data_IF_908316278339
#
_entry.id   IF_908316278339
#
_cell.length_a   1.000
_cell.length_b   1.000
_cell.length_c   1.000
_cell.angle_alpha   90.00
_cell.angle_beta   90.00
_cell.angle_gamma   90.00
#
_symmetry.space_group_name_H-M   'P 1'
#
loop_
_entity.id
_entity.type
_entity.pdbx_description
1 polymer ?
#
# COMPACT_ATOMS: atom_id res chain seq x y z
N UNK A 1 0.46 -16.43 3.48
CA UNK A 1 -0.88 -16.23 3.67
C UNK A 1 -1.46 -15.23 2.57
N UNK A 2 -2.77 -15.20 2.03
CA UNK A 2 -3.27 -14.30 0.85
C UNK A 2 -4.45 -13.55 1.67
N UNK A 3 -3.98 -12.60 1.41
CA UNK A 3 -5.04 -11.17 2.32
C UNK A 3 -5.99 -10.90 1.52
N UNK A 4 -7.06 -10.91 2.23
CA UNK A 4 -8.63 -10.78 1.01
C UNK A 4 -8.70 -9.04 1.38
N UNK A 5 -9.00 -8.39 0.58
CA UNK A 5 -9.17 -6.80 0.89
C UNK A 5 -10.97 -6.86 1.11
N UNK A 6 -11.03 -5.78 2.30
CA UNK A 6 -12.32 -5.39 2.58
C UNK A 6 -12.50 -3.38 2.38
N UNK A 7 -13.71 -3.67 1.50
CA UNK A 7 -14.12 -2.04 1.19
C UNK A 7 -15.27 -2.28 1.97
N UNK A 8 -15.35 -0.74 2.63
CA UNK A 8 -16.92 -0.32 3.31
C UNK A 8 -17.25 -0.83 2.06
N UNK A 9 -19.22 0.05 2.54
CA UNK A 9 -20.29 -0.46 1.55
C UNK A 9 -20.76 0.69 0.87
N UNK A 10 -19.76 2.01 1.02
CA UNK A 10 -19.44 3.37 -0.09
C UNK A 10 -18.24 2.52 -1.05
N UNK A 11 -17.42 1.38 -1.53
CA UNK A 11 -16.76 0.78 -2.28
C UNK A 11 -15.17 1.59 -1.59
N UNK A 12 -14.96 2.46 -0.70
CA UNK A 12 -13.72 3.06 -0.37
C UNK A 12 -12.71 1.35 0.90
N UNK A 13 -11.68 1.56 0.55
CA UNK A 13 -11.10 0.57 0.73
C UNK A 13 -10.92 0.63 2.39
N UNK A 14 -11.09 -0.43 3.59
CA UNK A 14 -11.27 0.05 4.95
C UNK A 14 -10.53 -1.05 5.37
N UNK A 15 -10.17 -2.21 4.88
CA UNK A 15 -9.22 -3.21 5.78
C UNK A 15 -8.29 -4.64 4.82
N UNK A 16 -7.78 -4.88 5.09
CA UNK A 16 -7.28 -6.25 4.75
C UNK A 16 -7.37 -7.42 5.81
N UNK A 17 -8.02 -8.48 5.72
CA UNK A 17 -8.33 -9.89 6.26
C UNK A 17 -7.78 -11.08 5.83
N UNK A 18 -7.40 -12.02 6.68
CA UNK A 18 -7.29 -13.65 5.85
C UNK A 18 -8.58 -14.21 5.15
N UNK A 19 -8.07 -14.94 4.07
CA UNK A 19 -8.94 -15.13 3.29
C UNK A 19 -10.39 -16.31 3.96
N UNK A 20 -9.68 -16.80 5.24
CA UNK A 20 -10.59 -17.68 6.47
C UNK A 20 -11.51 -16.53 7.01
N UNK A 21 -11.37 -15.23 7.34
CA UNK A 21 -11.93 -14.16 7.88
C UNK A 21 -12.92 -14.05 6.88
N UNK A 22 -12.83 -13.66 5.92
CA UNK A 22 -13.02 -13.28 4.78
C UNK A 22 -14.53 -13.73 4.30
N UNK A 23 -13.96 -15.54 4.18
CA UNK A 23 -14.71 -16.79 4.00
C UNK A 23 -16.36 -16.31 5.09
N UNK A 24 -16.07 -15.79 6.44
CA UNK A 24 -16.69 -15.81 7.65
C UNK A 24 -17.68 -15.14 7.53
N UNK A 25 -16.78 -13.46 6.79
CA UNK A 25 -17.94 -13.04 6.65
C UNK A 25 -19.39 -12.90 5.62
N UNK A 26 -18.98 -13.32 4.73
CA UNK A 26 -19.89 -13.62 3.09
C UNK A 26 -20.60 -14.86 3.89
N UNK A 27 -20.24 -15.94 4.61
CA UNK A 27 -21.30 -17.03 5.25
C UNK A 27 -22.15 -16.45 6.20
N UNK A 28 -21.86 -15.25 6.55
CA UNK A 28 -22.44 -14.30 7.63
C UNK A 28 -23.32 -13.72 7.21
N UNK A 29 -23.75 -13.08 6.34
CA UNK A 29 -24.17 -12.41 4.96
C UNK A 29 -23.74 -10.55 5.31
N UNK A 30 -22.92 -10.47 6.30
CA UNK A 30 -22.07 -9.21 6.70
C UNK A 30 -21.25 -9.01 5.18
N UNK A 31 -20.79 -9.35 4.39
CA UNK A 31 -20.24 -9.04 3.08
C UNK A 31 -20.87 -9.72 1.95
N UNK A 32 -20.44 -9.41 0.86
CA UNK A 32 -20.65 -9.13 -0.79
C UNK A 32 -19.25 -9.47 -1.65
N UNK A 33 -19.12 -10.58 -2.11
CA UNK A 33 -18.24 -11.06 -2.51
C UNK A 33 -17.56 -10.02 -4.12
N UNK A 34 -17.30 -8.86 -4.25
CA UNK A 34 -17.13 -8.37 -5.34
C UNK A 34 -16.13 -8.82 -6.42
N UNK A 35 -14.84 -9.64 -5.59
CA UNK A 35 -13.94 -10.03 -7.13
C UNK A 35 -13.69 -11.37 -6.34
N UNK A 36 -13.90 -12.56 -6.82
CA UNK A 36 -13.09 -13.96 -6.89
C UNK A 36 -11.39 -14.15 -6.87
N UNK A 37 -10.98 -15.49 -6.69
CA UNK A 37 -10.13 -15.86 -6.87
C UNK A 37 -10.52 -16.39 -8.07
N UNK A 38 -9.97 -16.78 -9.86
CA UNK A 38 -10.39 -17.47 -10.93
C UNK A 38 -10.66 -19.10 -10.50
N UNK A 39 -9.10 -19.37 -10.01
CA UNK A 39 -9.20 -21.04 -9.78
C UNK A 39 -9.55 -21.76 -8.36
N UNK A 40 -9.58 -20.36 -7.22
CA UNK A 40 -9.55 -21.01 -5.79
C UNK A 40 -10.77 -21.25 -5.54
N UNK A 41 -11.32 -22.22 -4.91
CA UNK A 41 -12.47 -22.03 -4.13
C UNK A 41 -13.04 -22.70 -3.06
N UNK A 42 -13.21 -22.45 -1.87
CA UNK A 42 -13.28 -22.97 -0.02
C UNK A 42 -14.94 -23.73 -0.29
N UNK A 43 -14.14 -25.64 -0.11
CA UNK A 43 -15.53 -26.36 0.20
C UNK A 43 -15.78 -26.80 1.30
N UNK A 44 -17.04 -26.79 1.68
CA UNK A 44 -17.71 -27.20 3.42
C UNK A 44 -18.67 -28.74 3.00
N UNK A 45 -19.22 -29.37 3.67
CA UNK A 45 -19.78 -30.17 3.54
C UNK A 45 -21.43 -29.18 2.93
N UNK A 46 -21.85 -28.75 3.14
CA UNK A 46 -22.60 -27.77 2.70
C UNK A 46 -22.49 -26.61 2.00
N UNK A 47 -21.41 -26.10 1.34
CA UNK A 47 -21.15 -24.96 1.27
C UNK A 47 -19.75 -25.37 -0.19
N UNK A 48 -20.39 -24.18 -0.98
CA UNK A 48 -19.15 -24.61 -2.23
C UNK A 48 -19.08 -22.49 -2.48
N UNK A 49 -17.89 -22.18 -2.17
CA UNK A 49 -18.12 -20.40 -2.24
C UNK A 49 -16.74 -20.46 -3.03
N UNK A 50 -16.74 -19.25 -3.93
CA UNK A 50 -15.66 -18.64 -4.95
C UNK A 50 -14.86 -18.05 -3.66
N UNK A 51 -13.35 -18.24 -3.44
CA UNK A 51 -12.53 -17.94 -2.49
C UNK A 51 -12.32 -16.29 -3.17
N UNK A 52 -13.00 -15.76 -1.90
CA UNK A 52 -13.01 -14.03 -1.99
C UNK A 52 -11.34 -13.53 -2.07
N UNK A 53 -11.41 -12.57 -3.17
CA UNK A 53 -10.27 -11.72 -3.07
C UNK A 53 -10.54 -9.93 -2.88
N UNK A 54 -11.49 -9.33 -3.06
CA UNK A 54 -12.08 -8.51 -2.35
C UNK A 54 -13.69 -8.69 -2.29
N UNK A 55 -13.99 -7.83 -1.06
CA UNK A 55 -15.34 -8.22 0.03
C UNK A 55 -15.59 -6.84 0.06
N UNK A 56 -17.15 -6.03 0.05
CA UNK A 56 -17.48 -5.25 0.20
C UNK A 56 -18.05 -5.41 1.67
N UNK A 57 -18.58 -4.70 2.71
CA UNK A 57 -19.34 -4.79 3.85
C UNK A 57 -20.81 -4.31 3.49
N UNK A 58 -21.80 -5.53 3.82
CA UNK A 58 -23.47 -4.93 3.64
C UNK A 58 -23.66 -3.41 4.40
N UNK A 59 -23.09 -3.23 5.42
CA UNK A 59 -23.38 -2.19 5.72
C UNK A 59 -22.44 -1.05 5.98
N UNK A 60 -22.00 0.30 6.37
CA UNK A 60 -21.54 1.52 6.18
C UNK A 60 -20.74 1.03 7.81
N UNK A 61 -19.16 1.08 7.53
CA UNK A 61 -18.77 1.04 8.72
C UNK A 61 -17.67 2.80 9.08
N UNK A 62 -18.64 3.07 10.29
CA UNK A 62 -17.35 4.42 10.30
C UNK A 62 -16.52 4.19 11.34
N UNK A 63 -15.02 4.63 10.55
CA UNK A 63 -13.67 4.21 11.35
C UNK A 63 -13.77 5.70 11.87
N UNK A 64 -14.16 6.19 12.78
CA UNK A 64 -13.65 7.47 13.91
C UNK A 64 -11.94 7.97 13.60
N UNK A 65 -11.26 6.74 13.61
CA UNK A 65 -9.98 7.18 13.59
C UNK A 65 -9.42 6.64 12.59
N UNK A 66 -9.18 7.14 11.25
CA UNK A 66 -8.49 6.75 10.08
C UNK A 66 -6.66 7.10 10.53
N UNK A 67 -5.78 6.17 11.08
CA UNK A 67 -4.81 6.78 11.35
C UNK A 67 -4.05 6.63 10.45
N UNK A 68 -3.23 7.75 10.06
CA UNK A 68 -2.11 8.17 8.89
C UNK A 68 -0.91 6.72 9.28
N UNK A 69 -0.68 6.29 8.36
CA UNK A 69 0.02 5.36 8.60
C UNK A 69 1.73 5.36 9.00
N UNK A 70 2.34 4.86 10.19
CA UNK A 70 3.56 5.01 10.70
C UNK A 70 4.04 5.07 9.78
N UNK A 71 5.19 6.19 9.87
CA UNK A 71 6.40 5.67 8.69
C UNK A 71 7.32 4.95 8.95
N UNK A 72 7.76 4.21 8.17
CA UNK A 72 8.40 2.93 8.22
C UNK A 72 9.27 2.91 6.53
N UNK A 73 10.63 2.60 6.45
CA UNK A 73 11.50 2.42 5.75
C UNK A 73 10.30 1.32 4.60
N UNK A 74 10.50 0.33 4.94
CA UNK A 74 9.35 -0.15 3.52
C UNK A 74 8.23 0.42 3.93
N UNK A 75 7.95 0.79 4.06
CA UNK A 75 6.51 1.99 3.68
C UNK A 75 7.21 3.25 2.88
N UNK A 76 8.22 3.82 2.81
CA UNK A 76 8.38 4.27 1.62
C UNK A 76 8.79 3.42 1.16
N UNK A 77 9.61 2.97 0.30
CA UNK A 77 9.99 1.87 -0.66
C UNK A 77 8.38 1.66 -1.27
N UNK A 78 7.86 1.28 -0.50
CA UNK A 78 6.63 0.99 -1.41
C UNK A 78 5.37 2.03 -2.01
N UNK A 79 5.75 3.25 -1.05
CA UNK A 79 4.86 4.44 -1.65
C UNK A 79 5.53 5.07 -3.03
N UNK A 80 6.70 4.75 -3.05
CA UNK A 80 7.53 4.95 -3.89
C UNK A 80 7.52 3.87 -5.37
N UNK A 81 7.02 2.84 -5.02
CA UNK A 81 6.73 1.91 -5.86
C UNK A 81 8.34 0.94 -6.19
N UNK A 82 9.22 1.18 -4.99
CA UNK A 82 10.64 0.64 -5.46
C UNK A 82 11.23 1.51 -6.80
N UNK A 83 10.73 2.63 -6.74
CA UNK A 83 11.69 3.50 -8.17
C UNK A 83 12.39 4.63 -7.12
N UNK A 84 13.68 4.59 -7.44
CA UNK A 84 15.02 5.63 -7.14
C UNK A 84 14.23 7.07 -7.07
N UNK A 85 13.94 7.66 -6.38
CA UNK A 85 13.77 9.45 -6.49
C UNK A 85 14.48 10.07 -7.48
N UNK A 86 15.80 9.65 -7.54
CA UNK A 86 16.39 10.78 -8.22
C UNK A 86 17.12 9.62 -10.41
N UNK A 87 17.17 8.90 -10.16
CA UNK A 87 17.24 8.02 -11.45
C UNK A 87 15.85 7.13 -11.99
N UNK A 88 14.90 6.76 -11.18
CA UNK A 88 14.02 6.14 -11.66
C UNK A 88 13.91 4.88 -11.78
N UNK A 89 15.48 4.18 -11.85
CA UNK A 89 15.54 2.49 -11.64
C UNK A 89 15.39 2.06 -10.41
N UNK A 90 15.29 0.67 -10.35
CA UNK A 90 14.91 0.29 -8.96
C UNK A 90 15.63 0.35 -7.90
N UNK A 91 15.21 0.94 -6.57
CA UNK A 91 15.38 1.45 -5.18
C UNK A 91 15.44 -0.04 -4.48
N UNK A 92 16.16 0.04 -3.68
CA UNK A 92 16.49 -1.04 -2.30
C UNK A 92 16.87 -0.23 -1.08
N UNK A 93 16.93 0.93 -1.10
CA UNK A 93 17.05 1.79 0.27
C UNK A 93 16.54 3.20 0.24
N UNK A 94 16.09 3.70 1.28
CA UNK A 94 15.41 4.70 2.14
C UNK A 94 16.87 6.56 1.97
N UNK A 95 16.72 7.39 1.45
CA UNK A 95 17.62 8.24 1.62
C UNK A 95 16.80 9.28 2.39
N UNK A 96 17.21 10.18 2.96
CA UNK A 96 16.57 11.73 3.02
C UNK A 96 17.18 12.56 2.79
N UNK A 97 15.78 13.17 2.76
CA UNK A 97 15.84 14.60 1.31
C UNK A 97 16.84 15.53 1.86
N UNK A 98 16.73 16.09 3.13
CA UNK A 98 17.55 16.59 4.38
C UNK A 98 18.29 15.69 5.36
N UNK A 99 19.65 15.03 4.80
CA UNK A 99 20.53 14.16 6.03
C UNK A 99 20.14 14.76 7.09
N UNK A 100 20.53 13.31 8.06
CA UNK A 100 20.58 13.18 9.12
C UNK A 100 21.13 14.20 9.89
N UNK A 101 23.03 14.33 9.53
CA UNK A 101 23.96 15.03 10.04
C UNK A 101 23.68 16.98 9.86
N UNK A 102 22.65 16.84 9.33
CA UNK A 102 22.01 18.62 8.66
C UNK A 102 20.37 18.50 9.62
N UNK A 103 20.24 17.23 10.45
CA UNK A 103 19.08 17.14 11.50
C UNK A 103 17.91 17.05 10.64
N UNK A 104 18.00 16.06 9.58
CA UNK A 104 17.08 15.59 8.93
C UNK A 104 16.25 14.30 9.73
N UNK A 105 14.85 14.54 9.67
CA UNK A 105 14.10 13.37 10.38
C UNK A 105 13.77 12.33 9.82
N UNK A 106 12.89 10.92 10.23
CA UNK A 106 12.89 10.19 9.92
C UNK A 106 11.07 9.96 9.39
N UNK A 107 10.49 11.16 8.70
CA UNK A 107 9.31 11.57 8.11
C UNK A 107 9.15 11.08 7.13
N UNK A 108 7.91 11.06 6.36
CA UNK A 108 7.37 10.58 4.96
C UNK A 108 7.90 11.78 3.76
N UNK A 109 7.61 13.31 4.61
CA UNK A 109 8.18 14.65 3.77
C UNK A 109 9.44 14.28 3.62
N UNK A 110 10.01 14.18 4.29
CA UNK A 110 11.45 14.03 4.51
C UNK A 110 12.63 12.77 3.97
N UNK A 111 11.63 11.45 3.57
CA UNK A 111 12.41 10.10 2.95
C UNK A 111 12.00 10.01 1.54
N UNK A 112 12.84 9.64 0.85
CA UNK A 112 12.17 9.00 -0.66
C UNK A 112 13.36 7.72 -0.67
N UNK A 113 12.62 6.48 -1.51
CA UNK A 113 13.56 5.63 -2.07
C UNK A 113 14.45 5.95 -3.21
N UNK A 114 15.32 5.24 -3.05
CA UNK A 114 16.82 5.12 -3.98
C UNK A 114 17.69 4.00 -4.02
N UNK A 115 18.44 4.08 -4.64
CA UNK A 115 19.04 3.06 -5.15
C UNK A 115 20.18 3.04 -4.44
N UNK A 116 20.96 2.50 -4.19
CA UNK A 116 22.17 2.50 -2.93
C UNK A 116 23.03 3.24 -3.77
N UNK A 117 23.31 3.46 -5.22
CA UNK A 117 24.40 4.42 -6.19
C UNK A 117 24.24 5.40 -5.88
N UNK A 118 22.57 5.97 -6.29
CA UNK A 118 21.98 7.39 -5.87
C UNK A 118 22.52 7.94 -4.31
N UNK A 119 21.97 7.07 -3.27
CA UNK A 119 22.06 7.39 -2.21
C UNK A 119 23.74 7.53 -1.44
N UNK A 120 24.61 7.20 -2.39
CA UNK A 120 26.01 6.87 -2.35
C UNK A 120 26.34 8.58 -3.05
N UNK A 121 25.84 8.52 -3.90
CA UNK A 121 26.62 10.02 -4.83
C UNK A 121 26.05 11.34 -3.68
N UNK A 122 24.67 10.96 -3.22
CA UNK A 122 23.72 12.24 -2.63
C UNK A 122 24.80 12.39 -1.11
N UNK A 123 24.99 11.25 -0.78
CA UNK A 123 25.54 11.06 0.64
C UNK A 123 25.11 12.33 2.03
N UNK A 124 26.08 13.47 2.59
CA UNK A 124 25.38 13.89 3.30
C UNK A 124 24.67 14.97 2.70
N UNK A 125 25.00 15.35 1.70
CA UNK A 125 24.23 16.71 0.80
C UNK A 125 22.97 16.83 0.72
N UNK A 126 21.99 18.50 0.25
CA UNK A 126 20.71 18.12 -0.08
C UNK A 126 20.77 17.59 -1.65
N UNK A 127 19.57 16.78 -1.93
CA UNK A 127 19.68 17.31 -3.20
C UNK A 127 19.75 18.02 -4.22
N UNK A 128 19.89 19.71 -4.02
CA UNK A 128 20.16 20.73 -4.26
C UNK A 128 21.81 20.79 -4.35
N UNK A 129 22.13 20.36 -3.18
CA UNK A 129 23.93 20.64 -2.91
C UNK A 129 24.25 19.46 -4.07
N UNK A 130 23.81 18.55 -4.20
CA UNK A 130 24.41 17.15 -4.73
C UNK A 130 24.03 17.13 -6.20
N UNK A 131 23.51 18.36 -6.51
CA UNK A 131 23.49 18.56 -7.95
C UNK A 131 22.11 17.66 -8.48
N UNK A 132 21.19 16.99 -7.62
CA UNK A 132 20.57 15.29 -7.97
C UNK A 132 18.48 16.00 -7.83
N UNK A 133 18.33 16.58 -8.61
CA UNK A 133 16.89 17.08 -8.51
C UNK A 133 16.03 15.57 -8.33
N UNK A 134 14.93 15.63 -7.23
CA UNK A 134 13.64 14.71 -7.41
C UNK A 134 13.35 15.13 -8.62
N UNK A 135 12.73 13.35 -9.17
CA UNK A 135 11.94 13.23 -10.15
C UNK A 135 10.26 13.00 -10.05
N UNK A 136 10.32 13.07 -8.39
CA UNK A 136 8.78 13.00 -7.43
C UNK A 136 9.29 13.35 -6.11
N UNK A 137 8.23 14.64 -5.35
CA UNK A 137 8.56 15.26 -4.11
C UNK A 137 8.16 14.04 -3.09
N UNK A 138 9.03 14.20 -2.00
CA UNK A 138 7.99 13.07 -1.13
C UNK A 138 6.62 13.76 -0.83
N UNK A 139 5.89 12.87 -0.61
CA UNK A 139 3.99 12.75 0.28
C UNK A 139 3.91 11.82 1.14
N UNK A 140 3.11 12.27 2.26
CA UNK A 140 2.56 11.02 3.45
C UNK A 140 1.30 10.66 2.46
N UNK A 141 1.35 9.18 2.14
CA UNK A 141 0.31 8.55 2.07
C UNK A 141 -0.83 8.68 2.82
N UNK A 142 -2.11 8.74 2.19
CA UNK A 142 -3.70 8.37 2.64
C UNK A 142 -3.33 7.23 3.45
N UNK A 143 -4.57 7.48 4.20
CA UNK A 143 -4.99 6.04 5.00
C UNK A 143 -5.30 5.04 4.04
N UNK A 144 -5.88 5.58 2.47
CA UNK A 144 -6.15 4.62 1.54
C UNK A 144 -5.17 4.16 0.93
N UNK A 145 -4.00 4.62 0.69
CA UNK A 145 -2.73 4.47 0.22
C UNK A 145 -1.84 3.82 0.97
N UNK A 146 -2.42 3.72 2.10
CA UNK A 146 -1.77 2.77 2.77
C UNK A 146 -1.96 1.46 3.12
N UNK A 147 -3.19 1.43 2.79
CA UNK A 147 -3.72 -0.01 3.14
C UNK A 147 -3.40 -0.67 1.92
N UNK A 148 -3.33 0.08 0.21
CA UNK A 148 -3.40 -0.37 -1.35
C UNK A 148 -1.99 -1.01 -1.18
N UNK A 149 -0.93 -0.32 -0.13
CA UNK A 149 0.72 -0.74 -0.41
C UNK A 149 0.81 -1.80 0.74
N UNK A 150 -0.47 -2.06 1.33
CA UNK A 150 0.67 -3.32 2.51
C UNK A 150 -0.39 -4.57 1.45
N UNK A 151 -1.04 -4.25 0.76
CA UNK A 151 -1.01 -5.50 -0.41
C UNK A 151 0.01 -5.85 -0.89
N UNK A 152 -0.07 -7.21 -1.41
CA UNK A 152 1.55 -7.61 -2.28
C UNK A 152 1.09 -7.06 -3.58
N UNK A 153 2.42 -7.16 -4.18
CA UNK A 153 2.05 -6.15 -5.49
C UNK A 153 1.51 -7.09 -6.56
N UNK A 154 1.32 -8.38 -6.69
CA UNK A 154 0.38 -8.93 -7.31
C UNK A 154 -1.33 -8.92 -6.97
N UNK A 155 -1.56 -8.87 -5.59
CA UNK A 155 -2.75 -8.50 -5.31
C UNK A 155 -3.29 -7.14 -5.99
N UNK A 156 -2.07 -6.18 -5.52
CA UNK A 156 -2.88 -4.98 -6.25
C UNK A 156 -2.88 -5.53 -7.77
N UNK A 157 -1.87 -5.14 -8.51
CA UNK A 157 -1.98 -5.82 -9.73
C UNK A 157 -2.91 -6.71 -10.46
N UNK A 158 -3.71 -6.88 -9.77
CA UNK A 158 -4.92 -7.64 -9.71
C UNK A 158 -6.01 -7.52 -8.69
N UNK A 159 -6.00 -5.55 -8.57
CA UNK A 159 -7.65 -5.25 -8.31
C UNK A 159 -7.81 -4.55 -9.35
N UNK A 160 -9.23 -4.29 -9.18
CA UNK A 160 -10.11 -3.35 -9.91
C UNK A 160 -9.04 -2.19 -10.77
N UNK A 161 -9.56 -1.61 -11.71
CA UNK A 161 -8.75 -0.27 -12.02
C UNK A 161 -9.15 0.85 -11.37
N UNK A 162 -10.66 0.95 -10.96
CA UNK A 162 -11.16 1.92 -10.02
C UNK A 162 -10.92 2.47 -8.40
N UNK A 163 -9.58 1.40 -7.68
CA UNK A 163 -9.44 1.11 -7.13
C UNK A 163 -8.14 1.38 -6.81
N UNK A 164 -7.38 1.62 -8.05
CA UNK A 164 -6.10 1.85 -8.72
C UNK A 164 -6.04 3.57 -9.03
N UNK A 165 -6.90 4.20 -9.93
CA UNK A 165 -6.69 5.36 -10.05
C UNK A 165 -6.89 6.51 -9.17
N UNK A 166 -7.71 5.95 -7.75
CA UNK A 166 -7.54 7.37 -6.97
C UNK A 166 -6.23 7.41 -5.87
N UNK A 167 -5.22 6.29 -6.68
CA UNK A 167 -4.18 6.41 -5.30
C UNK A 167 -2.68 7.05 -6.51
N UNK A 168 -3.11 8.06 -7.41
CA UNK A 168 -2.25 8.45 -8.40
C UNK A 168 -1.96 10.05 -8.26
#
# INVERSE_FOLDING_TARGET
MRDTLVLNASFEPLSTVTLNRAVVLVLQDKAVVEQAHPELRMRGAAVDIPAPRVIRLCQYVRVPFRRQAPWSRRGVLVRDRHRCAYCGRRATTVDHVVPRSQGGQDTWLNTVASCAQDNHRKANRTPEEAGMPLLRRPFEPTPADAMLLTLAQEDLAALPDWLVLDAA
#
